data_IF_834268817295
#
_entry.id   IF_834268817295
#
_cell.length_a   1.000
_cell.length_b   1.000
_cell.length_c   1.000
_cell.angle_alpha   90.00
_cell.angle_beta   90.00
_cell.angle_gamma   90.00
#
_symmetry.space_group_name_H-M   'P 1'
#
loop_
_entity.id
_entity.type
_entity.pdbx_description
1 polymer ?
#
# COMPACT_ATOMS: atom_id res chain seq x y z
N UNK A 1 -22.67 0.80 -20.85
CA UNK A 1 -21.86 -0.11 -20.28
C UNK A 1 -20.89 -0.14 -19.05
N UNK A 2 -21.09 -0.49 -17.60
CA UNK A 2 -20.83 -0.01 -16.46
C UNK A 2 -19.47 -0.70 -16.54
N UNK A 3 -18.33 -0.28 -15.62
CA UNK A 3 -16.55 -1.39 -15.61
C UNK A 3 -16.49 -1.52 -14.17
N UNK A 4 -16.02 -2.25 -13.79
CA UNK A 4 -15.75 -2.86 -12.24
C UNK A 4 -14.36 -2.63 -12.05
N UNK A 5 -13.71 -2.04 -11.24
CA UNK A 5 -12.02 -2.67 -10.57
C UNK A 5 -12.37 -3.39 -9.33
N UNK A 6 -11.37 -4.38 -9.22
CA UNK A 6 -11.62 -5.35 -8.08
C UNK A 6 -10.37 -4.96 -7.55
N UNK A 7 -10.20 -3.81 -6.50
CA UNK A 7 -8.98 -3.05 -5.63
C UNK A 7 -8.26 -3.84 -4.82
N UNK A 8 -7.80 -4.66 -4.79
CA UNK A 8 -6.89 -5.82 -3.52
C UNK A 8 -5.61 -4.89 -3.11
N UNK A 9 -6.10 -4.41 -1.90
CA UNK A 9 -5.19 -3.35 -1.11
C UNK A 9 -4.63 -3.87 0.19
N UNK A 10 -3.46 -3.37 0.81
CA UNK A 10 -3.07 -4.03 2.20
C UNK A 10 -3.00 -2.49 2.88
N UNK A 11 -4.42 -2.41 3.67
CA UNK A 11 -4.77 -0.94 4.34
C UNK A 11 -3.57 -0.04 5.03
N UNK A 12 -2.66 -1.41 5.44
CA UNK A 12 -1.37 -0.79 6.85
C UNK A 12 -0.29 -0.34 5.53
N UNK A 13 -0.32 -0.55 4.54
CA UNK A 13 0.99 -0.23 3.16
C UNK A 13 1.15 1.08 2.96
N UNK A 14 2.16 2.07 3.16
CA UNK A 14 2.26 3.50 2.62
C UNK A 14 2.03 3.72 1.28
N UNK A 15 2.54 2.12 0.61
CA UNK A 15 1.93 2.47 -1.10
C UNK A 15 0.72 2.43 -1.52
N UNK A 16 -0.15 2.00 -0.94
CA UNK A 16 -1.56 1.86 -0.51
C UNK A 16 -2.06 3.51 -0.43
N UNK A 17 -1.68 3.86 0.51
CA UNK A 17 -1.38 5.15 0.83
C UNK A 17 -1.39 6.41 -0.30
N UNK A 18 -0.44 6.25 -1.09
CA UNK A 18 0.32 6.87 -1.77
C UNK A 18 -0.13 7.32 -3.49
N UNK A 19 -1.18 5.86 -3.91
CA UNK A 19 -1.49 5.97 -4.75
C UNK A 19 -3.26 5.52 -4.80
N UNK A 20 -3.70 5.87 -3.51
CA UNK A 20 -5.66 5.89 -3.25
C UNK A 20 -6.22 6.89 -4.18
N UNK A 21 -5.95 8.10 -3.68
CA UNK A 21 -6.36 8.93 -4.21
C UNK A 21 -6.52 8.64 -5.91
N UNK A 22 -5.45 8.47 -6.60
CA UNK A 22 -5.13 8.75 -7.97
C UNK A 22 -6.05 7.36 -8.44
N UNK A 23 -6.37 6.32 -7.66
CA UNK A 23 -7.26 5.35 -8.32
C UNK A 23 -8.44 5.67 -8.34
N UNK A 24 -8.99 6.27 -7.23
CA UNK A 24 -9.96 7.00 -7.21
C UNK A 24 -10.24 8.34 -8.36
N UNK A 25 -9.82 9.06 -8.06
CA UNK A 25 -9.72 9.94 -9.17
C UNK A 25 -10.04 9.38 -11.07
N UNK A 26 -9.06 8.04 -11.13
CA UNK A 26 -9.22 7.63 -12.70
C UNK A 26 -10.38 6.90 -12.56
N UNK A 27 -10.49 6.14 -11.77
CA UNK A 27 -11.89 5.86 -11.78
C UNK A 27 -13.39 6.30 -11.87
N UNK A 28 -12.99 7.55 -11.78
CA UNK A 28 -14.10 8.44 -11.61
C UNK A 28 -14.35 9.37 -12.98
N UNK A 29 -12.99 9.96 -13.74
CA UNK A 29 -12.95 9.89 -14.61
C UNK A 29 -13.57 8.85 -15.64
N UNK A 30 -13.58 7.91 -15.69
CA UNK A 30 -14.03 6.48 -16.69
C UNK A 30 -15.37 6.02 -16.13
N UNK A 31 -15.85 6.47 -14.76
CA UNK A 31 -17.25 5.97 -14.93
C UNK A 31 -17.07 4.49 -14.31
N UNK A 32 -16.20 3.95 -13.63
CA UNK A 32 -15.90 2.57 -12.98
C UNK A 32 -15.90 2.73 -11.54
N UNK A 33 -16.55 1.73 -11.03
CA UNK A 33 -16.82 1.27 -9.64
C UNK A 33 -15.78 0.83 -9.09
N UNK A 34 -15.42 0.90 -8.12
CA UNK A 34 -13.96 0.35 -7.74
C UNK A 34 -15.12 -0.46 -5.93
N UNK A 35 -14.39 -1.30 -5.96
CA UNK A 35 -14.59 -2.89 -5.13
C UNK A 35 -13.72 -3.18 -4.23
N UNK A 36 -13.46 -2.98 -2.89
CA UNK A 36 -12.39 -2.90 -2.03
C UNK A 36 -12.32 -4.23 -1.61
N UNK A 37 -11.37 -4.81 -1.96
CA UNK A 37 -11.09 -5.84 -1.17
C UNK A 37 -9.42 -6.13 -0.51
N UNK A 38 -9.53 -5.64 0.86
CA UNK A 38 -8.45 -5.52 1.94
C UNK A 38 -7.59 -7.64 1.78
N UNK A 39 -6.67 -7.39 1.70
CA UNK A 39 -5.64 -8.48 1.77
C UNK A 39 -4.81 -8.47 2.70
N UNK A 40 -4.35 -9.40 3.55
CA UNK A 40 -3.36 -9.39 4.57
C UNK A 40 -1.97 -9.97 3.63
N UNK A 41 -1.37 -9.37 3.31
CA UNK A 41 0.00 -9.58 2.66
C UNK A 41 0.80 -9.95 3.50
N UNK A 42 0.87 -9.49 4.60
CA UNK A 42 2.34 -9.95 6.00
C UNK A 42 1.94 -11.30 5.90
N UNK A 43 0.75 -11.63 6.61
CA UNK A 43 0.34 -12.82 7.24
C UNK A 43 -0.04 -13.82 6.29
N UNK A 44 -0.58 -13.64 5.11
CA UNK A 44 -0.78 -14.70 3.93
C UNK A 44 -0.41 -14.35 3.07
N UNK A 45 0.04 -13.73 2.07
CA UNK A 45 0.56 -13.52 0.97
C UNK A 45 2.07 -13.47 1.00
N UNK A 46 3.19 -13.07 1.79
CA UNK A 46 4.22 -13.16 1.39
C UNK A 46 4.97 -14.55 2.05
N UNK A 47 4.15 -15.49 2.94
CA UNK A 47 4.67 -17.12 3.37
C UNK A 47 4.12 -17.88 1.75
N UNK A 48 3.10 -17.48 1.31
CA UNK A 48 3.12 -18.20 0.10
C UNK A 48 3.68 -17.80 -0.82
N UNK A 49 4.16 -16.14 -1.62
CA UNK A 49 5.33 -15.46 -2.46
C UNK A 49 6.82 -15.85 -2.15
N UNK A 50 6.85 -16.09 -1.19
CA UNK A 50 8.21 -15.84 -0.57
C UNK A 50 8.77 -14.39 -0.55
N UNK A 51 7.82 -13.39 -0.33
CA UNK A 51 7.90 -11.99 0.03
C UNK A 51 8.42 -11.78 1.97
N UNK A 52 9.30 -10.79 1.60
CA UNK A 52 9.77 -10.73 3.24
C UNK A 52 9.15 -9.50 3.47
N UNK A 53 8.48 -9.34 4.85
CA UNK A 53 8.36 -8.45 5.59
C UNK A 53 9.67 -7.32 5.92
N UNK A 54 9.37 -6.59 6.08
CA UNK A 54 9.83 -5.04 6.29
C UNK A 54 11.03 -5.20 7.35
N UNK A 55 10.87 -5.97 8.50
CA UNK A 55 11.86 -6.21 9.48
C UNK A 55 12.95 -7.06 9.56
N UNK A 56 12.65 -7.80 7.79
CA UNK A 56 13.42 -9.02 7.53
C UNK A 56 14.25 -8.87 6.54
N UNK A 57 14.38 -7.67 5.69
CA UNK A 57 14.28 -7.29 4.94
C UNK A 57 16.16 -6.76 4.98
N UNK A 58 17.50 -7.23 4.48
CA UNK A 58 18.35 -6.86 4.35
C UNK A 58 18.37 -4.90 5.10
N UNK A 59 19.29 -4.54 6.04
CA UNK A 59 19.59 -3.14 6.51
C UNK A 59 19.26 -2.23 5.17
N UNK A 60 20.15 -2.21 4.42
CA UNK A 60 20.25 -1.24 3.06
C UNK A 60 18.66 -1.39 2.25
N UNK A 61 18.04 -2.36 2.22
CA UNK A 61 16.91 -2.34 1.58
C UNK A 61 15.91 -1.31 2.54
N UNK A 62 15.93 -1.82 3.92
CA UNK A 62 15.11 -0.67 4.91
C UNK A 62 15.12 0.36 4.95
N UNK A 63 16.70 0.96 4.68
CA UNK A 63 17.07 2.07 4.67
C UNK A 63 16.44 3.37 3.01
N UNK A 64 17.02 2.53 2.63
CA UNK A 64 16.43 2.57 1.08
C UNK A 64 15.06 2.84 0.66
N UNK A 65 13.98 1.92 1.30
CA UNK A 65 12.82 2.38 1.47
C UNK A 65 12.01 3.20 1.68
N UNK A 66 12.80 3.91 3.08
CA UNK A 66 12.41 5.20 3.88
C UNK A 66 12.80 6.26 2.71
N UNK A 67 13.97 6.48 1.76
CA UNK A 67 14.42 7.50 0.55
C UNK A 67 13.23 7.25 -0.13
N UNK A 68 12.94 6.26 -0.66
CA UNK A 68 11.85 5.91 -1.73
C UNK A 68 10.34 6.57 -1.69
N UNK A 69 10.06 6.17 -0.42
CA UNK A 69 9.15 7.10 0.15
C UNK A 69 8.47 8.14 0.24
N UNK A 70 9.69 8.82 0.76
CA UNK A 70 9.72 10.61 0.74
C UNK A 70 10.16 11.34 -0.57
N UNK A 71 10.50 10.07 -1.46
CA UNK A 71 10.64 10.67 -2.98
C UNK A 71 9.16 11.23 -3.32
N UNK A 72 8.55 9.54 -3.43
CA UNK A 72 7.24 9.59 -3.49
C UNK A 72 6.40 10.30 -2.87
N UNK A 73 6.61 10.35 -1.89
CA UNK A 73 5.72 11.88 -0.96
C UNK A 73 5.61 12.61 -1.15
N UNK A 74 7.18 13.26 -2.02
CA UNK A 74 7.26 14.64 -2.21
C UNK A 74 6.73 14.82 -3.75
N UNK A 75 6.76 14.02 -4.54
CA UNK A 75 6.52 14.17 -5.91
C UNK A 75 4.85 14.05 -6.03
N UNK A 76 4.22 13.18 -5.00
CA UNK A 76 2.81 13.68 -5.42
C UNK A 76 2.20 14.66 -4.67
N UNK A 77 3.15 15.08 -3.75
CA UNK A 77 2.64 16.48 -2.38
C UNK A 77 1.53 15.64 -1.48
N UNK A 78 1.64 14.48 -1.19
CA UNK A 78 1.04 14.14 -0.08
C UNK A 78 2.14 13.21 0.99
N UNK A 79 1.44 14.04 2.21
CA UNK A 79 2.17 14.14 3.49
C UNK A 79 2.03 12.28 4.34
N UNK A 80 3.12 12.50 4.46
CA UNK A 80 3.30 11.01 4.92
C UNK A 80 5.03 11.17 6.03
N UNK A 81 4.13 10.33 6.54
CA UNK A 81 5.09 9.90 8.44
C UNK A 81 5.79 9.15 7.92
N UNK A 82 7.29 8.83 7.96
CA UNK A 82 8.41 7.60 7.97
C UNK A 82 8.29 6.73 8.85
N UNK A 83 8.22 6.97 10.12
CA UNK A 83 8.21 6.52 11.15
C UNK A 83 7.12 6.81 12.38
N UNK A 84 5.98 6.06 11.20
CA UNK A 84 4.88 5.58 12.19
C UNK A 84 4.92 5.39 13.70
N UNK A 85 4.56 5.36 14.92
CA UNK A 85 4.50 4.99 16.13
C UNK A 85 4.31 3.57 16.80
N UNK A 86 3.23 3.28 15.37
CA UNK A 86 2.76 1.55 15.74
C UNK A 86 3.03 0.79 14.37
N UNK A 87 4.13 1.10 14.21
CA UNK A 87 4.22 0.14 12.33
C UNK A 87 5.72 -0.16 13.16
N UNK A 88 5.09 -1.75 12.45
CA UNK A 88 4.20 -2.25 11.30
C UNK A 88 3.33 -3.28 12.03
N UNK A 89 2.28 -2.89 11.90
CA UNK A 89 0.37 -3.34 12.70
C UNK A 89 0.45 -4.38 11.63
N UNK A 90 -0.63 -5.48 12.32
CA UNK A 90 -0.94 -6.18 11.28
C UNK A 90 -2.21 -6.07 10.33
N UNK A 91 -2.15 -6.62 9.10
CA UNK A 91 -3.67 -6.39 8.42
C UNK A 91 -4.27 -7.46 8.23
N UNK A 92 -4.70 -8.55 9.16
CA UNK A 92 -5.35 -9.44 9.40
C UNK A 92 -6.57 -9.00 9.88
N UNK A 93 -6.88 -7.35 10.99
CA UNK A 93 -8.25 -7.02 10.84
C UNK A 93 -8.65 -6.38 9.62
N UNK A 94 -8.52 -6.41 8.68
CA UNK A 94 -8.95 -5.31 7.52
C UNK A 94 -9.75 -6.48 6.45
N UNK A 95 -8.67 -7.61 6.68
CA UNK A 95 -8.80 -8.82 5.31
C UNK A 95 -9.82 -9.57 5.48
#
# INVERSE_FOLDING_TARGET
>A
MSLTIDYYLAPQSPWTYLGHQRLTHMAQAHGAKVRVKPVDIGGQIFPASGGLPVGQRAPQRQAYRLVELKRFSTFLKLPLNLHPKFFPVPGDDAS
#
